data_IF_570329157995
#
_entry.id   IF_570329157995
#
_cell.length_a   1.000
_cell.length_b   1.000
_cell.length_c   1.000
_cell.angle_alpha   90.00
_cell.angle_beta   90.00
_cell.angle_gamma   90.00
#
_symmetry.space_group_name_H-M   'P 1'
#
loop_
_entity.id
_entity.type
_entity.pdbx_description
1 polymer ?
#
# COMPACT_ATOMS: atom_id res chain seq x y z
N UNK A 1 -0.94 -1.00 34.21
CA UNK A 1 0.37 -1.21 33.31
C UNK A 1 -0.69 -1.90 32.06
N UNK A 2 -0.81 -0.89 31.03
CA UNK A 2 -1.42 -0.99 30.06
C UNK A 2 -0.87 -2.09 28.93
N UNK A 3 -0.91 -3.97 29.20
CA UNK A 3 -0.55 -4.79 28.42
C UNK A 3 -0.16 -4.74 26.69
N UNK A 4 0.42 -3.71 26.29
CA UNK A 4 0.65 -4.13 24.68
C UNK A 4 1.11 -5.40 24.59
N UNK A 5 0.12 -6.04 24.55
CA UNK A 5 0.25 -7.39 23.65
C UNK A 5 0.35 -7.28 22.48
N UNK A 6 0.94 -7.00 21.49
CA UNK A 6 1.19 -7.35 20.25
C UNK A 6 1.19 -8.56 19.22
N UNK A 7 -0.14 -8.54 18.86
CA UNK A 7 -0.56 -10.35 18.35
C UNK A 7 0.03 -10.02 17.32
N UNK A 8 1.21 -11.39 17.31
CA UNK A 8 1.39 -11.72 16.17
C UNK A 8 0.57 -12.31 14.90
N UNK A 9 0.19 -10.72 13.74
CA UNK A 9 -0.65 -10.78 12.61
C UNK A 9 0.04 -11.56 10.99
N UNK A 10 -0.31 -12.55 11.13
CA UNK A 10 0.18 -13.35 9.53
C UNK A 10 -1.12 -13.31 8.95
N UNK A 11 -1.26 -12.95 7.62
CA UNK A 11 -2.34 -12.66 6.45
C UNK A 11 -1.26 -12.98 4.80
N UNK A 12 -2.05 -14.16 4.26
CA UNK A 12 -1.72 -14.03 3.13
C UNK A 12 -2.41 -13.56 1.84
N UNK A 13 -1.75 -13.39 0.98
CA UNK A 13 -2.12 -12.43 0.15
C UNK A 13 -3.29 -13.35 -0.73
N UNK A 14 -3.15 -14.41 -1.31
CA UNK A 14 -3.99 -15.14 -1.90
C UNK A 14 -5.54 -15.09 -0.97
N UNK A 15 -5.90 -15.11 0.45
CA UNK A 15 -6.88 -15.44 1.26
C UNK A 15 -7.08 -13.77 1.55
N UNK A 16 -6.18 -12.90 1.52
CA UNK A 16 -6.50 -11.25 2.05
C UNK A 16 -8.25 -11.08 1.60
N UNK A 17 -8.92 -10.26 1.83
CA UNK A 17 -10.02 -9.58 1.87
C UNK A 17 -9.57 -8.87 0.19
N UNK A 18 -10.13 -8.70 -0.92
CA UNK A 18 -9.95 -8.16 -1.65
C UNK A 18 -10.84 -6.91 -2.45
N UNK A 19 -10.40 -5.61 -2.38
CA UNK A 19 -11.99 -4.36 -3.22
C UNK A 19 -11.20 -3.58 -3.99
N UNK A 20 -11.99 -2.99 -4.27
CA UNK A 20 -11.47 -1.87 -5.59
C UNK A 20 -11.48 -0.53 -4.90
N UNK A 21 -9.98 -0.13 -5.54
CA UNK A 21 -9.59 1.25 -5.12
C UNK A 21 -10.09 2.11 -6.00
N UNK A 22 -9.39 3.54 -5.77
CA UNK A 22 -9.02 4.59 -7.16
C UNK A 22 -7.62 4.23 -7.71
N UNK A 23 -6.84 3.63 -7.64
CA UNK A 23 -5.80 2.51 -8.16
C UNK A 23 -5.60 1.02 -9.27
N UNK A 24 -6.91 0.73 -8.86
CA UNK A 24 -7.22 -0.84 -8.99
C UNK A 24 -7.80 -1.29 -8.00
N UNK A 25 -7.06 -2.83 -7.54
CA UNK A 25 -7.43 -3.55 -6.88
C UNK A 25 -6.62 -3.67 -5.32
N UNK A 26 -7.23 -3.87 -4.40
CA UNK A 26 -6.50 -4.00 -3.27
C UNK A 26 -6.27 -5.11 -2.42
N UNK A 27 -5.44 -5.92 -1.77
CA UNK A 27 -5.58 -7.09 -1.06
C UNK A 27 -5.24 -6.46 0.23
N UNK A 28 -6.23 -6.52 1.41
CA UNK A 28 -6.07 -5.98 2.43
C UNK A 28 -5.03 -6.45 3.47
N UNK A 29 -4.10 -6.62 3.34
CA UNK A 29 -3.29 -7.33 4.64
C UNK A 29 -2.97 -7.04 5.95
N UNK A 30 -2.68 -5.28 5.75
CA UNK A 30 -3.39 -4.88 7.06
C UNK A 30 -3.95 -3.69 6.73
N UNK A 31 -4.98 -3.31 7.67
CA UNK A 31 -5.95 -2.03 6.96
C UNK A 31 -6.48 -1.63 8.40
N UNK A 32 -6.93 -0.69 7.73
CA UNK A 32 -7.99 -0.04 8.60
C UNK A 32 -8.92 -0.67 9.80
N UNK A 33 -9.55 -2.05 9.60
CA UNK A 33 -9.89 -2.80 10.54
C UNK A 33 -8.79 -3.57 11.53
N UNK A 34 -7.56 -3.12 11.27
CA UNK A 34 -6.80 -4.01 12.52
C UNK A 34 -6.31 -3.09 13.15
N UNK A 35 -6.33 -3.39 14.91
CA UNK A 35 -6.16 -2.59 15.46
C UNK A 35 -4.75 -2.95 16.32
N UNK A 36 -3.74 -1.87 16.43
CA UNK A 36 -2.43 -1.59 17.40
C UNK A 36 -1.20 -2.18 16.47
N UNK A 37 -1.18 -1.94 15.65
CA UNK A 37 -0.90 -1.89 14.60
C UNK A 37 0.27 -0.62 14.13
N UNK A 38 1.60 -0.81 13.60
CA UNK A 38 2.48 0.97 13.26
C UNK A 38 1.59 1.37 12.03
N UNK A 39 1.48 0.40 10.91
CA UNK A 39 1.33 0.75 9.27
C UNK A 39 0.11 -0.13 8.63
N UNK A 40 -0.82 0.45 7.83
CA UNK A 40 -1.05 -0.31 7.26
C UNK A 40 -0.37 -0.96 6.08
N UNK A 41 -0.60 -1.81 5.24
CA UNK A 41 -0.01 -2.58 4.29
C UNK A 41 -1.07 -3.29 3.46
N UNK A 42 -1.37 -2.84 2.14
CA UNK A 42 -1.67 -3.32 1.27
C UNK A 42 -0.78 -4.26 -0.37
N UNK A 43 -1.21 -5.41 -0.65
CA UNK A 43 -0.64 -5.48 -2.10
C UNK A 43 -2.07 -5.00 -2.85
N UNK A 44 -1.06 -4.52 -3.89
CA UNK A 44 -2.54 -3.58 -5.06
C UNK A 44 -1.76 -3.87 -6.70
N UNK A 45 -2.83 -4.38 -7.01
CA UNK A 45 -3.22 -4.61 -8.22
C UNK A 45 -3.16 -3.13 -9.18
N UNK A 46 -2.00 -2.09 -9.53
CA UNK A 46 -2.65 -1.04 -9.97
C UNK A 46 -2.81 -0.73 -11.27
N UNK A 47 -4.22 -0.65 -12.15
CA UNK A 47 -5.10 -0.62 -13.18
C UNK A 47 -5.56 0.87 -13.20
N UNK A 48 -5.43 1.99 -14.15
CA UNK A 48 -6.10 3.18 -14.35
C UNK A 48 -6.11 4.18 -13.44
N UNK A 49 -5.13 3.98 -12.25
CA UNK A 49 -4.78 4.96 -11.29
C UNK A 49 -4.94 6.34 -12.04
N UNK A 50 -6.06 6.61 -10.88
CA UNK A 50 -6.14 8.63 -10.90
C UNK A 50 -4.88 9.17 -9.77
N UNK A 51 -4.69 10.40 -10.41
CA UNK A 51 -3.64 11.16 -9.66
C UNK A 51 -4.87 11.78 -8.49
N UNK A 52 -3.83 11.68 -7.26
CA UNK A 52 -4.76 11.99 -5.75
C UNK A 52 -3.39 12.16 -4.74
N UNK A 53 -4.44 12.73 -3.82
CA UNK A 53 -3.12 12.88 -2.47
C UNK A 53 -3.32 12.43 -1.09
N UNK A 54 -2.94 12.03 0.08
CA UNK A 54 -3.25 12.08 1.13
C UNK A 54 -2.57 13.41 2.26
N UNK A 55 -3.36 13.87 2.67
CA UNK A 55 -3.20 15.13 3.70
C UNK A 55 -2.64 14.68 5.15
N UNK A 56 -2.55 13.42 5.73
CA UNK A 56 -2.14 12.82 6.70
C UNK A 56 -1.33 11.73 7.12
N UNK A 57 -1.16 10.74 5.68
CA UNK A 57 -0.48 9.88 5.72
C UNK A 57 0.56 9.86 4.71
N UNK A 58 1.39 9.52 4.84
CA UNK A 58 3.01 8.92 4.34
C UNK A 58 2.73 7.62 3.52
N UNK A 59 2.71 7.26 2.12
CA UNK A 59 3.05 6.27 1.40
C UNK A 59 4.56 5.96 1.13
N UNK A 60 4.29 4.21 1.25
CA UNK A 60 5.36 3.17 0.69
C UNK A 60 4.71 2.52 -0.19
N UNK A 61 5.59 2.46 -1.20
CA UNK A 61 5.57 1.31 -2.47
C UNK A 61 6.70 0.93 -2.47
N UNK A 62 6.75 -0.75 -2.27
CA UNK A 62 7.38 -1.51 -3.43
C UNK A 62 6.94 -2.40 -4.65
N UNK A 63 7.47 -1.93 -5.57
CA UNK A 63 7.15 -2.80 -6.97
C UNK A 63 7.53 -4.07 -6.52
N UNK A 64 6.50 -5.23 -6.21
CA UNK A 64 6.75 -6.56 -6.73
C UNK A 64 6.84 -7.05 -7.42
N UNK A 65 6.61 -6.79 -8.42
CA UNK A 65 6.64 -7.15 -9.96
C UNK A 65 5.85 -6.47 -11.06
N UNK A 66 6.07 -6.06 -12.15
CA UNK A 66 6.25 -5.31 -13.30
C UNK A 66 7.31 -4.05 -13.70
N UNK A 67 6.52 -2.94 -14.09
CA UNK A 67 7.13 -1.94 -14.27
C UNK A 67 6.13 -0.53 -14.79
N UNK A 68 6.53 0.14 -14.69
CA UNK A 68 5.62 1.76 -14.92
C UNK A 68 5.97 2.99 -14.60
N UNK A 69 5.51 4.24 -14.35
CA UNK A 69 5.57 5.06 -13.98
C UNK A 69 4.82 6.05 -12.68
N UNK A 70 5.53 6.31 -11.76
CA UNK A 70 5.27 7.05 -10.79
C UNK A 70 5.21 8.58 -11.07
N UNK A 71 4.32 9.46 -11.44
CA UNK A 71 3.64 10.53 -11.23
C UNK A 71 3.44 11.59 -9.86
N UNK A 72 4.59 12.40 -10.04
CA UNK A 72 4.61 13.28 -8.89
C UNK A 72 4.51 15.08 -8.70
N UNK A 73 3.73 15.71 -8.56
CA UNK A 73 3.63 17.56 -8.80
C UNK A 73 3.87 17.51 -10.07
N UNK A 74 3.65 16.68 -11.52
CA UNK A 74 3.58 16.41 -12.81
C UNK A 74 5.28 16.09 -13.36
N UNK A 75 5.78 15.96 -12.44
CA UNK A 75 7.20 14.77 -12.86
C UNK A 75 7.14 13.29 -12.89
N UNK A 76 7.53 12.75 -14.45
CA UNK A 76 7.26 11.27 -14.40
C UNK A 76 8.56 10.51 -13.77
N UNK A 77 8.66 10.01 -13.00
CA UNK A 77 9.62 8.86 -12.34
C UNK A 77 9.43 7.24 -12.49
N UNK A 78 10.34 6.59 -13.62
CA UNK A 78 10.24 5.04 -13.92
C UNK A 78 10.30 3.98 -12.61
N UNK A 79 9.48 3.37 -12.70
CA UNK A 79 9.88 2.28 -11.37
C UNK A 79 9.53 1.20 -12.23
N UNK A 80 10.37 -0.25 -11.73
CA UNK A 80 10.35 -1.41 -12.10
C UNK A 80 10.56 -2.23 -10.97
N UNK A 81 10.04 -3.66 -11.26
CA UNK A 81 10.55 -4.43 -9.97
C UNK A 81 11.65 -4.36 -9.07
N UNK A 82 11.26 -3.90 -7.72
CA UNK A 82 12.45 -3.67 -6.84
C UNK A 82 12.74 -2.19 -6.31
N UNK A 83 11.90 -1.32 -7.01
CA UNK A 83 12.06 -0.36 -6.94
C UNK A 83 11.01 0.28 -5.37
N UNK A 84 11.89 0.92 -4.82
CA UNK A 84 10.94 1.71 -3.21
C UNK A 84 10.81 3.25 -3.54
N UNK A 85 9.72 3.72 -3.18
CA UNK A 85 9.11 4.81 -3.28
C UNK A 85 8.37 5.30 -2.14
N UNK A 86 8.87 6.17 -2.19
CA UNK A 86 8.57 6.90 -0.43
C UNK A 86 7.71 8.39 -1.03
N UNK A 87 6.10 8.56 -0.50
CA UNK A 87 5.65 9.89 -1.20
C UNK A 87 5.55 10.12 0.01
N UNK A 88 5.69 11.52 0.62
CA UNK A 88 5.42 11.93 2.00
C UNK A 88 3.96 12.49 2.62
#
# INVERSE_FOLDING_TARGET
MTENSTALLIRDEESAPRERSTCGWRHLLISRQDSGVAAWAHAVDIDGAKEHYHKRSTELYYVLDGEGVVRLDGVEHPVHQGSIVHIP
#
